data_IF_537766896427
#
_entry.id   IF_537766896427
#
_cell.length_a   1.000
_cell.length_b   1.000
_cell.length_c   1.000
_cell.angle_alpha   90.00
_cell.angle_beta   90.00
_cell.angle_gamma   90.00
#
_symmetry.space_group_name_H-M   'P 1'
#
loop_
_entity.id
_entity.type
_entity.pdbx_description
1 polymer ?
#
# COMPACT_ATOMS: atom_id res chain seq x y z
N UNK A 1 27.06 -35.48 -8.08
CA UNK A 1 25.60 -35.79 -7.18
C UNK A 1 24.36 -35.16 -7.85
N UNK A 2 23.56 -35.58 -8.78
CA UNK A 2 22.55 -35.01 -9.54
C UNK A 2 21.77 -35.17 -8.55
N UNK A 3 20.74 -33.65 -8.42
CA UNK A 3 19.31 -34.18 -7.85
C UNK A 3 18.45 -33.95 -8.95
N UNK A 4 18.05 -35.17 -9.18
CA UNK A 4 16.74 -34.93 -10.08
C UNK A 4 15.21 -34.52 -9.19
N UNK A 5 15.16 -33.44 -9.86
CA UNK A 5 13.97 -32.55 -9.28
C UNK A 5 12.95 -32.14 -10.54
N UNK A 6 11.71 -32.53 -10.16
CA UNK A 6 11.13 -31.99 -11.18
C UNK A 6 10.45 -30.19 -11.36
N UNK A 7 9.73 -30.10 -12.35
CA UNK A 7 9.92 -28.46 -12.70
C UNK A 7 8.98 -28.27 -11.35
N UNK A 8 8.00 -28.51 -11.03
CA UNK A 8 6.96 -28.15 -10.37
C UNK A 8 8.22 -28.48 -8.29
N UNK A 9 8.69 -29.06 -8.15
CA UNK A 9 9.79 -28.96 -7.28
C UNK A 9 10.70 -28.04 -7.01
N UNK A 10 11.49 -27.82 -8.17
CA UNK A 10 12.24 -26.38 -8.44
C UNK A 10 11.45 -25.15 -8.50
N UNK A 11 9.78 -24.96 -8.84
CA UNK A 11 9.43 -23.79 -8.85
C UNK A 11 8.75 -23.41 -7.08
N UNK A 12 8.38 -24.30 -6.47
CA UNK A 12 8.28 -24.40 -5.21
C UNK A 12 9.40 -24.17 -4.14
N UNK A 13 10.21 -24.35 -4.34
CA UNK A 13 11.81 -24.12 -4.04
C UNK A 13 12.23 -22.98 -4.16
N UNK A 14 12.20 -22.39 -5.11
CA UNK A 14 12.02 -21.15 -5.98
C UNK A 14 11.28 -20.18 -4.93
N UNK A 15 9.49 -20.25 -4.65
CA UNK A 15 8.93 -19.54 -3.71
C UNK A 15 9.74 -19.88 -2.55
N UNK A 16 9.74 -21.05 -1.68
CA UNK A 16 10.51 -20.84 -0.25
C UNK A 16 11.69 -20.24 -0.28
N UNK A 17 12.91 -20.18 -1.37
CA UNK A 17 14.08 -19.49 -1.34
C UNK A 17 13.76 -17.87 -1.24
N UNK A 18 12.47 -17.48 -2.11
CA UNK A 18 12.32 -16.00 -2.55
C UNK A 18 11.86 -15.77 -1.19
N UNK A 19 10.98 -16.09 -0.91
CA UNK A 19 9.81 -15.56 0.10
C UNK A 19 11.01 -15.39 1.91
N UNK A 20 12.01 -15.68 1.71
CA UNK A 20 13.11 -16.47 2.33
C UNK A 20 14.22 -15.01 2.89
N UNK A 21 14.26 -15.02 1.58
CA UNK A 21 14.86 -13.54 0.60
C UNK A 21 14.71 -12.18 1.15
N UNK A 22 13.18 -12.23 0.81
CA UNK A 22 12.24 -11.01 0.75
C UNK A 22 12.26 -10.76 2.18
N UNK A 23 11.63 -11.69 3.44
CA UNK A 23 11.75 -11.68 4.50
C UNK A 23 12.96 -10.99 5.07
N UNK A 24 14.03 -11.09 4.61
CA UNK A 24 15.57 -10.72 5.17
C UNK A 24 15.76 -9.47 4.85
N UNK A 25 14.92 -8.69 3.60
CA UNK A 25 15.46 -7.58 3.47
C UNK A 25 14.66 -6.41 4.27
N UNK A 26 15.35 -5.06 4.13
CA UNK A 26 14.62 -4.09 4.78
C UNK A 26 13.24 -3.37 4.11
N UNK A 27 12.76 -2.97 4.60
CA UNK A 27 11.15 -2.57 3.79
C UNK A 27 11.59 -1.34 2.73
N UNK A 28 12.45 -0.47 2.85
CA UNK A 28 13.12 0.16 1.94
C UNK A 28 13.27 -0.35 0.42
N UNK A 29 14.36 -1.45 0.83
CA UNK A 29 14.65 -1.99 -0.19
C UNK A 29 13.89 -3.31 -0.55
N UNK A 30 12.89 -3.96 0.05
CA UNK A 30 12.17 -4.72 -0.20
C UNK A 30 11.14 -3.67 -1.53
N UNK A 31 10.77 -2.42 -1.25
CA UNK A 31 10.02 -1.76 -1.70
C UNK A 31 10.01 -0.47 -3.10
N UNK A 32 12.00 -1.10 -3.14
CA UNK A 32 12.40 0.43 -4.32
C UNK A 32 12.41 0.10 -5.12
N UNK A 33 11.87 -1.05 -6.00
CA UNK A 33 11.09 -1.53 -6.63
C UNK A 33 9.70 -0.75 -6.85
N UNK A 34 9.90 0.21 -7.44
CA UNK A 34 8.80 1.04 -8.08
C UNK A 34 7.59 0.65 -8.52
N UNK A 35 7.49 -0.37 -9.51
CA UNK A 35 6.26 -1.16 -9.78
C UNK A 35 5.52 -1.90 -8.25
N UNK A 36 6.65 -2.22 -7.42
CA UNK A 36 6.08 -3.19 -6.33
C UNK A 36 4.85 -2.03 -5.26
N UNK A 37 6.00 -0.61 -5.01
CA UNK A 37 5.03 -0.35 -4.30
C UNK A 37 3.93 0.11 -4.59
N UNK A 38 3.70 0.44 -5.71
CA UNK A 38 2.30 1.16 -6.56
C UNK A 38 0.96 -0.42 -6.32
N UNK A 39 1.99 -1.53 -6.98
CA UNK A 39 0.89 -2.31 -6.56
C UNK A 39 0.70 -2.82 -5.56
N UNK A 40 1.52 -2.79 -4.21
CA UNK A 40 0.98 -3.06 -2.72
C UNK A 40 0.04 -2.03 -2.08
N UNK A 41 0.15 -0.89 -2.44
CA UNK A 41 -0.69 0.55 -2.12
C UNK A 41 -2.13 0.01 -3.14
N UNK A 42 -2.40 -0.22 -3.73
CA UNK A 42 -3.54 -0.44 -4.51
C UNK A 42 -4.21 -1.42 -4.02
N UNK A 43 -3.79 -2.64 -3.51
CA UNK A 43 -4.38 -3.46 -3.07
C UNK A 43 -4.92 -2.96 -1.48
N UNK A 44 -4.16 -2.75 -0.69
CA UNK A 44 -4.74 -1.64 0.42
C UNK A 44 -5.82 -0.73 0.32
N UNK A 45 -6.91 -0.76 0.77
CA UNK A 45 -7.98 -0.21 1.26
C UNK A 45 -8.06 1.21 1.31
N UNK A 46 -8.32 2.65 1.17
CA UNK A 46 -7.16 3.89 1.47
C UNK A 46 -8.05 4.32 2.96
N UNK A 47 -8.75 3.50 3.16
CA UNK A 47 -8.91 3.67 4.72
C UNK A 47 -7.60 2.97 5.95
N UNK A 48 -7.30 1.60 5.44
CA UNK A 48 -6.19 1.38 5.65
C UNK A 48 -5.06 1.97 6.14
N UNK A 49 -4.88 2.71 4.27
CA UNK A 49 -3.69 3.22 4.60
C UNK A 49 -3.54 4.60 5.47
N UNK A 50 -4.68 5.46 5.22
CA UNK A 50 -5.30 6.72 6.12
C UNK A 50 -5.39 6.63 7.75
N UNK A 51 -5.34 5.53 8.23
CA UNK A 51 -5.47 5.10 9.48
C UNK A 51 -4.32 5.09 10.35
N UNK A 52 -3.31 4.91 9.69
CA UNK A 52 -1.78 5.20 10.23
C UNK A 52 -1.25 6.82 10.38
N UNK A 53 -2.11 7.39 9.61
CA UNK A 53 -2.08 8.72 9.71
C UNK A 53 -3.05 9.50 10.93
N UNK A 54 -2.30 10.84 11.52
CA UNK A 54 -3.38 11.41 12.02
C UNK A 54 -4.26 12.70 11.58
N UNK A 55 -5.55 13.00 11.62
CA UNK A 55 -6.34 13.76 10.20
C UNK A 55 -5.91 14.45 9.55
N UNK A 56 -5.13 15.65 10.42
CA UNK A 56 -4.21 16.97 9.80
C UNK A 56 -3.08 16.05 8.76
N UNK A 57 -2.51 14.96 9.13
CA UNK A 57 -1.32 14.40 8.38
C UNK A 57 -1.83 14.34 6.54
N UNK A 58 -3.13 13.63 6.98
CA UNK A 58 -3.86 12.95 5.84
C UNK A 58 -4.24 14.33 4.70
N UNK A 59 -3.97 15.34 5.01
CA UNK A 59 -4.29 16.35 3.95
C UNK A 59 -2.93 17.14 3.66
N UNK A 60 -1.68 16.82 4.28
CA UNK A 60 -0.35 17.63 3.96
C UNK A 60 -0.37 16.87 2.57
N UNK A 61 0.27 18.19 1.37
CA UNK A 61 0.27 17.92 0.29
C UNK A 61 -0.39 17.72 -0.68
N UNK A 62 -1.95 18.37 -0.04
CA UNK A 62 -2.85 18.95 -0.89
C UNK A 62 -2.84 20.40 -1.32
N UNK A 63 -3.31 20.68 -2.33
CA UNK A 63 -3.12 22.06 -3.10
C UNK A 63 -4.39 22.79 -2.33
N UNK A 64 -3.77 24.41 -2.42
CA UNK A 64 -5.36 24.82 -1.97
C UNK A 64 -6.90 24.74 -2.60
N UNK A 65 -6.47 24.17 -3.78
CA UNK A 65 -7.97 24.70 -4.24
C UNK A 65 -8.21 22.90 -3.78
N UNK A 66 -7.93 21.64 -3.33
CA UNK A 66 -8.28 20.55 -3.57
C UNK A 66 -8.73 20.58 -1.57
N UNK A 67 -7.98 21.51 -0.84
CA UNK A 67 -8.82 22.10 0.04
C UNK A 67 -9.97 22.63 0.19
N UNK A 68 -10.46 23.18 -0.64
CA UNK A 68 -11.58 24.47 -0.82
C UNK A 68 -13.19 23.50 -0.88
N UNK A 69 -12.32 22.07 -2.06
CA UNK A 69 -12.91 21.35 -1.99
C UNK A 69 -13.45 20.17 -1.12
N UNK A 70 -12.63 20.11 0.02
CA UNK A 70 -12.78 19.17 0.91
C UNK A 70 -14.15 19.74 2.04
N UNK A 71 -13.52 21.45 1.57
CA UNK A 71 -14.38 22.28 3.16
C UNK A 71 -15.88 22.35 2.41
N UNK A 72 -15.92 22.73 0.89
CA UNK A 72 -17.43 22.08 0.74
C UNK A 72 -18.48 21.00 0.49
N UNK A 73 -17.91 19.64 0.82
CA UNK A 73 -17.60 18.30 0.83
C UNK A 73 -18.34 18.02 2.08
N UNK A 74 -17.46 18.85 3.34
CA UNK A 74 -18.05 19.01 4.78
C UNK A 74 -19.32 19.43 4.68
N UNK A 75 -19.50 21.19 4.35
CA UNK A 75 -20.71 21.84 5.11
C UNK A 75 -21.75 20.97 4.11
N UNK A 76 -21.67 20.40 2.96
CA UNK A 76 -22.58 19.29 2.47
C UNK A 76 -23.20 17.84 3.60
N UNK A 77 -22.30 17.65 4.26
CA UNK A 77 -22.00 16.62 5.13
C UNK A 77 -22.79 16.74 6.21
N UNK A 78 -22.46 17.93 6.92
CA UNK A 78 -22.98 18.81 8.14
C UNK A 78 -24.75 18.77 7.64
N UNK A 79 -24.98 19.72 6.66
CA UNK A 79 -26.62 19.94 6.06
C UNK A 79 -26.94 19.00 6.23
N UNK A 80 -26.59 17.75 5.38
CA UNK A 80 -27.08 16.17 5.80
C UNK A 80 -27.29 15.61 7.14
N UNK A 81 -27.15 15.69 7.91
CA UNK A 81 -27.30 15.20 9.10
C UNK A 81 -28.16 15.78 9.98
N UNK A 82 -28.39 17.61 9.75
CA UNK A 82 -28.99 18.01 10.49
C UNK A 82 -30.54 18.08 9.70
N UNK A 83 -30.83 17.55 8.70
CA UNK A 83 -31.95 17.52 8.22
C UNK A 83 -32.40 15.54 8.48
#
# INVERSE_FOLDING_TARGET
>A
MDIEMTAEQVADLGKRWGNAYLSSLPVDELLDNYDRRQKILAQLKPQEILSQFKPQERLTGLKPQELDELEDYFEKRKQKREN
#
